data_IF_317150348706
#
_entry.id   IF_317150348706
#
_cell.length_a   1.000
_cell.length_b   1.000
_cell.length_c   1.000
_cell.angle_alpha   90.00
_cell.angle_beta   90.00
_cell.angle_gamma   90.00
#
_symmetry.space_group_name_H-M   'P 1'
#
loop_
_entity.id
_entity.type
_entity.pdbx_description
1 polymer ?
#
# COMPACT_ATOMS: atom_id res chain seq x y z
N UNK A 1 -45.12 42.09 -61.82
CA UNK A 1 -43.86 42.00 -61.45
C UNK A 1 -42.63 41.10 -61.03
N UNK A 2 -42.85 40.42 -61.77
CA UNK A 2 -42.11 38.72 -61.53
C UNK A 2 -40.47 38.51 -60.76
N UNK A 3 -39.74 40.25 -61.26
CA UNK A 3 -38.63 40.01 -60.80
C UNK A 3 -38.72 40.48 -59.07
N UNK A 4 -39.44 41.33 -58.79
CA UNK A 4 -39.88 41.69 -57.46
C UNK A 4 -40.23 40.66 -56.53
N UNK A 5 -40.99 39.58 -56.81
CA UNK A 5 -41.53 38.49 -56.02
C UNK A 5 -39.84 37.41 -56.01
N UNK A 6 -39.11 37.24 -56.93
CA UNK A 6 -38.27 36.66 -57.17
C UNK A 6 -37.12 37.22 -55.95
N UNK A 7 -36.91 38.77 -56.08
CA UNK A 7 -36.07 39.43 -54.97
C UNK A 7 -36.73 39.43 -53.52
N UNK A 8 -37.92 39.54 -52.82
CA UNK A 8 -38.50 38.81 -52.01
C UNK A 8 -38.25 37.41 -51.20
N UNK A 9 -38.24 36.31 -52.37
CA UNK A 9 -37.88 34.94 -52.00
C UNK A 9 -36.44 35.23 -51.69
N UNK A 10 -35.61 35.58 -52.38
CA UNK A 10 -34.45 35.39 -52.15
C UNK A 10 -34.04 36.45 -51.16
N UNK A 11 -34.38 37.38 -50.36
CA UNK A 11 -34.01 38.18 -49.23
C UNK A 11 -34.88 37.44 -48.26
N UNK A 12 -35.60 36.90 -48.00
CA UNK A 12 -36.52 36.12 -47.29
C UNK A 12 -35.23 34.60 -46.65
N UNK A 13 -34.90 34.14 -48.04
CA UNK A 13 -33.99 32.90 -47.68
C UNK A 13 -32.84 33.23 -47.22
N UNK A 14 -32.34 34.43 -47.70
CA UNK A 14 -31.21 35.14 -47.40
C UNK A 14 -31.32 35.43 -46.19
N UNK A 15 -32.13 35.89 -45.38
CA UNK A 15 -32.50 36.20 -43.76
C UNK A 15 -32.35 34.51 -42.76
N UNK A 16 -33.05 34.03 -43.77
CA UNK A 16 -33.41 32.46 -42.83
C UNK A 16 -32.32 31.56 -42.89
N UNK A 17 -30.97 32.07 -43.38
CA UNK A 17 -29.55 31.52 -43.73
C UNK A 17 -28.49 31.83 -42.78
N UNK A 18 -28.85 34.05 -42.81
CA UNK A 18 -28.20 34.07 -41.70
C UNK A 18 -28.77 34.31 -40.34
N UNK A 19 -29.93 33.49 -39.72
CA UNK A 19 -30.47 33.17 -38.50
C UNK A 19 -29.86 32.19 -38.00
N UNK A 20 -29.73 30.83 -39.28
CA UNK A 20 -28.66 29.84 -39.10
C UNK A 20 -27.50 29.99 -38.61
N UNK A 21 -26.52 30.88 -39.44
CA UNK A 21 -25.39 31.23 -39.08
C UNK A 21 -25.07 32.19 -37.50
N UNK A 22 -25.82 33.06 -37.17
CA UNK A 22 -25.92 33.71 -36.05
C UNK A 22 -26.24 32.47 -34.67
N UNK A 23 -27.04 31.24 -35.13
CA UNK A 23 -27.22 30.76 -33.87
C UNK A 23 -26.19 29.64 -34.06
N UNK A 24 -25.67 28.73 -34.97
CA UNK A 24 -24.44 28.25 -35.12
C UNK A 24 -23.21 28.86 -34.51
N UNK A 25 -22.87 30.29 -34.70
CA UNK A 25 -21.93 31.13 -33.98
C UNK A 25 -22.17 31.23 -32.77
N UNK A 26 -23.72 31.50 -32.17
CA UNK A 26 -23.88 31.85 -30.63
C UNK A 26 -23.74 30.49 -29.65
N UNK A 27 -23.64 29.40 -30.31
CA UNK A 27 -23.63 27.62 -29.93
C UNK A 27 -22.07 27.66 -29.64
N UNK A 28 -21.31 27.98 -30.93
CA UNK A 28 -20.01 28.18 -31.05
C UNK A 28 -19.20 28.90 -29.63
N UNK A 29 -19.50 29.99 -29.57
CA UNK A 29 -19.09 30.95 -28.18
C UNK A 29 -19.70 30.14 -27.12
N UNK A 30 -20.62 30.17 -26.76
CA UNK A 30 -20.96 29.24 -25.47
C UNK A 30 -20.38 27.93 -25.37
N UNK A 31 -20.21 27.18 -26.07
CA UNK A 31 -19.23 26.26 -26.18
C UNK A 31 -17.65 26.69 -25.64
N UNK A 32 -17.10 27.86 -26.18
CA UNK A 32 -15.73 28.06 -26.23
C UNK A 32 -15.54 28.85 -24.92
N UNK A 33 -17.01 29.90 -24.62
CA UNK A 33 -16.78 29.54 -22.96
C UNK A 33 -16.73 29.07 -21.82
N UNK A 34 -17.23 27.50 -22.14
CA UNK A 34 -17.28 26.48 -21.27
C UNK A 34 -16.19 25.27 -21.44
N UNK A 35 -15.64 25.87 -22.45
CA UNK A 35 -13.83 25.20 -22.32
C UNK A 35 -13.21 25.90 -21.81
N UNK A 36 -13.02 27.23 -21.93
CA UNK A 36 -12.78 28.29 -21.10
C UNK A 36 -12.22 28.09 -19.38
N UNK A 37 -13.57 27.78 -18.87
CA UNK A 37 -13.96 27.04 -17.93
C UNK A 37 -13.58 26.19 -17.47
N UNK A 38 -13.74 25.38 -17.99
CA UNK A 38 -12.86 24.01 -17.78
C UNK A 38 -11.46 23.36 -17.97
N UNK A 39 -10.99 24.73 -19.09
CA UNK A 39 -9.22 25.18 -18.80
C UNK A 39 -9.17 25.31 -17.51
N UNK A 40 -9.72 26.24 -17.25
CA UNK A 40 -9.35 27.07 -15.76
C UNK A 40 -9.44 25.98 -14.71
N UNK A 41 -10.27 25.38 -14.40
CA UNK A 41 -10.93 24.46 -13.68
C UNK A 41 -9.54 23.49 -13.73
N UNK A 42 -9.01 22.92 -14.73
CA UNK A 42 -8.24 21.67 -14.87
C UNK A 42 -6.65 22.54 -14.47
N UNK A 43 -6.27 24.19 -14.62
CA UNK A 43 -5.23 24.34 -14.38
C UNK A 43 -5.25 23.82 -12.45
N UNK A 44 -6.27 25.08 -11.83
CA UNK A 44 -6.64 24.51 -10.46
C UNK A 44 -5.78 23.55 -10.02
N UNK A 45 -7.19 22.09 -10.59
CA UNK A 45 -6.40 20.94 -10.23
C UNK A 45 -5.41 20.01 -10.31
N UNK A 46 -4.42 20.74 -11.44
CA UNK A 46 -2.78 20.10 -11.32
C UNK A 46 -2.25 21.10 -10.46
N UNK A 47 -2.29 21.98 -10.36
CA UNK A 47 -1.85 22.68 -9.34
C UNK A 47 -1.92 22.33 -7.59
N UNK A 48 -3.08 21.74 -7.41
CA UNK A 48 -3.68 20.94 -5.91
C UNK A 48 -2.85 19.64 -6.10
N UNK A 49 -2.54 18.75 -7.41
CA UNK A 49 -2.10 17.97 -7.70
C UNK A 49 -0.63 17.33 -7.00
N UNK A 50 -0.09 18.89 -8.12
CA UNK A 50 1.54 18.72 -7.87
C UNK A 50 1.56 19.07 -6.65
N UNK A 51 1.46 20.17 -5.46
CA UNK A 51 1.28 20.51 -3.90
C UNK A 51 1.52 19.21 -2.75
N UNK A 52 0.48 18.16 -3.33
CA UNK A 52 -0.05 16.96 -2.74
C UNK A 52 1.28 15.97 -3.10
N UNK A 53 2.03 15.80 -4.32
CA UNK A 53 2.72 15.12 -5.11
C UNK A 53 3.93 15.47 -3.84
N UNK A 54 4.38 17.18 -3.97
CA UNK A 54 5.74 17.67 -2.69
C UNK A 54 5.40 17.37 -1.49
N UNK A 55 3.99 17.22 -1.08
CA UNK A 55 3.94 17.04 0.42
C UNK A 55 4.31 15.44 0.29
N UNK A 56 3.84 14.35 0.07
CA UNK A 56 4.21 13.12 -0.19
C UNK A 56 5.94 13.06 -0.67
N UNK A 57 6.51 13.29 -1.38
CA UNK A 57 7.78 13.64 -1.74
C UNK A 57 8.34 13.81 -0.30
N UNK A 58 7.83 14.23 0.41
CA UNK A 58 8.39 15.69 1.85
C UNK A 58 8.56 14.26 3.11
N UNK A 59 7.30 13.80 3.23
CA UNK A 59 7.05 12.74 3.95
C UNK A 59 7.76 11.71 3.91
N UNK A 60 7.70 10.64 2.47
CA UNK A 60 8.70 9.83 2.58
C UNK A 60 10.30 10.07 2.78
N UNK A 61 10.74 11.51 2.39
CA UNK A 61 11.94 11.76 2.80
C UNK A 61 12.01 11.93 4.14
N UNK A 62 11.56 12.76 4.78
CA UNK A 62 11.47 12.49 6.54
C UNK A 62 10.78 10.82 6.88
N UNK A 63 10.38 10.06 6.21
CA UNK A 63 10.16 9.17 6.32
C UNK A 63 11.22 7.97 6.18
N UNK A 64 12.32 8.15 5.27
CA UNK A 64 13.41 7.96 4.45
C UNK A 64 14.72 8.49 5.61
N UNK A 65 14.99 9.21 6.41
CA UNK A 65 15.69 10.21 7.03
C UNK A 65 15.14 9.91 8.45
N UNK A 66 13.95 9.18 9.07
CA UNK A 66 14.02 8.62 10.59
C UNK A 66 14.61 6.70 10.43
N UNK A 67 14.42 6.65 8.93
CA UNK A 67 14.70 4.84 8.55
C UNK A 67 16.37 4.53 8.76
N UNK A 68 17.71 5.61 8.82
CA UNK A 68 18.23 5.63 8.38
C UNK A 68 19.51 4.63 10.06
N UNK A 69 18.99 5.89 10.99
CA UNK A 69 19.37 5.44 12.34
C UNK A 69 18.50 4.33 12.95
N UNK A 70 17.28 4.37 12.42
CA UNK A 70 16.07 3.10 13.15
C UNK A 70 15.97 2.14 12.42
N UNK A 71 16.45 1.81 11.34
CA UNK A 71 16.75 0.70 10.64
C UNK A 71 17.54 -0.39 11.12
N UNK A 72 18.96 0.05 11.58
CA UNK A 72 19.60 -0.56 12.21
C UNK A 72 19.54 -1.06 13.53
N UNK A 73 19.14 -0.36 14.39
CA UNK A 73 18.42 -0.72 15.68
C UNK A 73 16.88 -1.69 15.29
N UNK A 74 15.89 -1.46 14.44
CA UNK A 74 15.26 -2.41 14.00
C UNK A 74 15.20 -3.76 13.17
N UNK A 75 16.53 -4.06 12.81
CA UNK A 75 17.20 -5.29 12.39
C UNK A 75 17.63 -6.00 13.02
N UNK A 76 18.39 -5.40 14.43
CA UNK A 76 18.94 -5.75 15.49
C UNK A 76 17.52 -6.03 16.10
N UNK A 77 16.74 -5.43 16.78
CA UNK A 77 15.37 -6.16 17.24
C UNK A 77 14.74 -6.90 16.86
N UNK A 78 14.41 -7.22 15.77
CA UNK A 78 14.28 -8.30 15.00
C UNK A 78 15.03 -9.49 14.10
N UNK A 79 16.24 -9.20 14.42
CA UNK A 79 17.12 -10.36 15.12
C UNK A 79 17.00 -11.20 16.18
N UNK A 80 17.20 -9.90 17.40
CA UNK A 80 17.28 -10.70 18.91
C UNK A 80 15.27 -11.34 18.98
N UNK A 81 14.12 -10.99 18.40
CA UNK A 81 13.55 -11.41 18.55
C UNK A 81 13.17 -12.89 17.84
N UNK A 82 13.84 -13.01 16.61
CA UNK A 82 14.26 -14.50 16.05
C UNK A 82 14.65 -15.07 17.16
N UNK A 83 15.68 -14.89 17.69
CA UNK A 83 16.31 -15.46 18.46
C UNK A 83 15.91 -15.88 19.54
N UNK A 84 14.81 -15.59 20.21
CA UNK A 84 13.64 -15.85 20.74
C UNK A 84 12.39 -17.31 20.49
N UNK A 85 11.98 -17.27 19.13
CA UNK A 85 11.42 -18.42 18.25
C UNK A 85 11.74 -19.97 18.40
N UNK A 86 10.67 -20.46 18.42
CA UNK A 86 11.41 -21.66 18.40
C UNK A 86 11.85 -21.84 16.77
N UNK A 87 13.29 -22.42 16.23
CA UNK A 87 13.33 -22.91 15.23
C UNK A 87 13.03 -23.89 14.46
N UNK A 88 11.86 -24.65 15.17
CA UNK A 88 11.14 -25.64 14.19
C UNK A 88 9.56 -24.92 13.84
N UNK A 89 9.07 -24.57 14.16
CA UNK A 89 7.69 -23.55 13.69
C UNK A 89 8.21 -22.33 13.48
N UNK A 90 9.08 -21.06 13.46
CA UNK A 90 9.44 -20.10 13.93
C UNK A 90 8.05 -18.97 14.16
N UNK A 91 6.96 -19.85 14.82
CA UNK A 91 5.54 -19.14 15.31
C UNK A 91 5.89 -18.86 16.55
N UNK A 92 5.93 -19.93 17.87
CA UNK A 92 5.44 -19.82 19.12
C UNK A 92 7.10 -19.63 19.79
N UNK A 93 7.49 -18.88 20.97
CA UNK A 93 8.81 -19.02 21.57
C UNK A 93 9.11 -19.96 21.98
N UNK A 94 10.41 -19.75 22.35
CA UNK A 94 10.79 -20.96 23.22
C UNK A 94 10.37 -20.76 24.42
N UNK A 95 9.92 -22.41 25.35
CA UNK A 95 9.71 -22.42 26.40
C UNK A 95 9.39 -23.68 26.90
N UNK A 96 10.47 -24.20 26.41
CA UNK A 96 10.91 -25.89 26.58
C UNK A 96 12.17 -26.15 26.49
N UNK A 97 12.96 -26.77 27.27
CA UNK A 97 14.35 -26.74 26.97
C UNK A 97 14.92 -28.73 27.60
N UNK A 98 15.57 -28.76 26.76
CA UNK A 98 16.55 -30.19 27.07
C UNK A 98 17.39 -30.24 27.29
N UNK A 99 17.48 -30.82 28.22
CA UNK A 99 18.37 -30.65 29.48
C UNK A 99 19.71 -31.09 29.64
N UNK A 100 19.30 -32.69 28.53
CA UNK A 100 20.98 -33.50 27.45
C UNK A 100 21.71 -32.75 27.06
N UNK A 101 21.04 -32.06 25.85
CA UNK A 101 21.71 -30.62 25.49
C UNK A 101 21.98 -29.60 25.57
N UNK A 102 20.84 -28.31 26.13
CA UNK A 102 20.93 -27.19 26.27
C UNK A 102 19.75 -27.02 25.12
N UNK A 103 19.82 -27.39 23.97
CA UNK A 103 18.84 -26.79 22.79
C UNK A 103 16.87 -26.60 23.53
N UNK A 104 16.67 -25.06 23.05
CA UNK A 104 15.50 -24.79 23.41
C UNK A 104 14.87 -24.96 22.24
N UNK A 105 12.97 -25.19 22.71
CA UNK A 105 12.19 -25.05 21.76
C UNK A 105 10.84 -24.84 22.23
N UNK A 106 9.97 -24.57 21.31
CA UNK A 106 8.16 -24.76 21.94
C UNK A 106 8.07 -25.96 22.09
N UNK A 107 6.87 -26.20 23.65
CA UNK A 107 6.89 -27.54 24.37
C UNK A 107 5.78 -28.41 23.20
N UNK A 108 4.63 -27.70 22.53
CA UNK A 108 4.21 -28.14 21.37
C UNK A 108 5.38 -29.33 20.50
N UNK A 109 5.89 -28.35 19.83
CA UNK A 109 7.01 -29.38 19.13
C UNK A 109 7.82 -30.15 19.89
N UNK A 110 8.50 -29.91 20.84
CA UNK A 110 8.72 -31.28 21.65
C UNK A 110 7.82 -32.32 21.76
N UNK A 111 6.59 -31.91 22.13
CA UNK A 111 5.70 -32.98 22.70
C UNK A 111 5.25 -33.49 21.77
N UNK A 112 4.87 -32.83 20.49
CA UNK A 112 4.84 -33.58 18.90
C UNK A 112 5.52 -34.94 18.73
N UNK A 113 6.63 -34.46 19.02
CA UNK A 113 7.87 -34.95 18.94
C UNK A 113 7.59 -36.93 19.62
N UNK A 114 7.37 -36.31 20.74
CA UNK A 114 7.83 -37.36 21.75
C UNK A 114 6.62 -38.38 21.68
N UNK A 115 5.67 -37.75 21.67
CA UNK A 115 4.20 -38.37 20.99
C UNK A 115 4.51 -39.72 19.22
N UNK A 116 5.55 -38.84 18.32
CA UNK A 116 5.60 -39.78 17.20
C UNK A 116 6.75 -40.30 17.69
N UNK A 117 7.43 -40.87 19.12
CA UNK A 117 8.60 -41.62 19.14
C UNK A 117 9.83 -40.95 18.58
N UNK A 118 9.90 -39.96 18.47
CA UNK A 118 11.07 -39.01 17.97
C UNK A 118 11.75 -38.57 18.80
N UNK A 119 12.34 -39.70 19.68
CA UNK A 119 13.65 -38.92 20.87
C UNK A 119 14.97 -38.64 20.67
N UNK A 120 15.17 -37.67 20.05
CA UNK A 120 16.06 -37.56 18.69
C UNK A 120 16.03 -35.72 19.13
N UNK A 121 17.23 -35.29 19.67
CA UNK A 121 17.15 -33.51 19.76
C UNK A 121 17.19 -33.08 18.73
N UNK A 122 16.26 -31.81 18.03
CA UNK A 122 16.02 -31.48 16.63
C UNK A 122 17.69 -30.61 16.47
N UNK A 123 18.13 -30.30 16.92
CA UNK A 123 19.18 -29.44 16.62
C UNK A 123 20.52 -30.14 17.30
N UNK A 124 20.64 -31.12 17.66
CA UNK A 124 22.09 -31.49 17.68
C UNK A 124 21.77 -33.57 17.79
N UNK A 125 20.83 -33.82 17.53
CA UNK A 125 20.52 -35.43 17.44
C UNK A 125 20.81 -36.59 18.80
N UNK A 126 20.97 -35.34 19.95
CA UNK A 126 21.08 -36.12 21.07
C UNK A 126 20.21 -36.96 21.42
N UNK A 127 19.82 -37.96 21.70
CA UNK A 127 19.00 -38.71 22.67
C UNK A 127 18.84 -38.33 24.03
N UNK A 128 17.23 -38.11 24.23
CA UNK A 128 16.66 -37.60 24.94
C UNK A 128 15.09 -38.11 25.65
N UNK A 129 14.43 -38.34 26.97
CA UNK A 129 13.40 -38.56 27.02
C UNK A 129 12.41 -37.52 27.74
N UNK A 130 11.24 -38.09 28.16
CA UNK A 130 10.49 -37.08 28.27
C UNK A 130 10.48 -36.36 29.79
N UNK A 131 11.55 -37.04 31.16
CA UNK A 131 12.16 -36.59 31.92
C UNK A 131 12.55 -35.58 31.44
N UNK A 132 13.77 -35.72 30.88
CA UNK A 132 14.67 -34.26 30.16
C UNK A 132 14.30 -33.36 29.79
N UNK A 133 12.81 -32.63 29.49
CA UNK A 133 12.21 -32.02 28.93
C UNK A 133 11.87 -31.12 30.19
N UNK A 134 11.99 -29.77 29.92
CA UNK A 134 11.88 -28.88 31.27
C UNK A 134 11.09 -27.18 30.45
N UNK A 135 10.26 -27.29 31.29
CA UNK A 135 9.83 -25.93 31.16
C UNK A 135 10.82 -24.39 30.70
N UNK A 136 11.54 -23.81 30.08
CA UNK A 136 11.67 -22.70 30.20
C UNK A 136 11.30 -21.53 29.87
N UNK A 137 11.35 -20.66 31.31
CA UNK A 137 10.91 -19.35 31.36
C UNK A 137 11.46 -18.28 31.27
N UNK A 138 11.03 -17.24 30.08
CA UNK A 138 12.42 -16.15 29.85
C UNK A 138 11.54 -15.15 30.27
N UNK A 139 11.38 -14.91 31.99
CA UNK A 139 11.06 -14.04 32.29
C UNK A 139 12.06 -13.26 31.94
N UNK A 140 11.61 -11.67 31.79
CA UNK A 140 12.08 -10.63 31.60
C UNK A 140 11.43 -9.56 32.09
N UNK A 141 10.67 -8.89 32.86
CA UNK A 141 10.56 -7.32 33.45
C UNK A 141 9.44 -7.15 33.78
N UNK A 142 9.27 -6.91 35.35
CA UNK A 142 8.15 -5.67 35.10
C UNK A 142 8.12 -4.57 34.51
#
# INVERSE_FOLDING_TARGET
DEAQREAAQATEELRHEQGKIQRSSEREAKSAEAAADAIAKLKNLTQERDAMERKLKRLERNAGNSTTASKGENEQLEYYKSMCKCPLCKNSNKDAIITKCGHAFCRECIDHRLELRNRKCPGCSQVFDKGYVKDLWLEYGA
#
